data_IF_041272830339
#
_entry.id   IF_041272830339
#
_cell.length_a   1.000
_cell.length_b   1.000
_cell.length_c   1.000
_cell.angle_alpha   90.00
_cell.angle_beta   90.00
_cell.angle_gamma   90.00
#
_symmetry.space_group_name_H-M   'P 1'
#
loop_
_entity.id
_entity.type
_entity.pdbx_description
1 polymer ?
#
# COMPACT_ATOMS: atom_id res chain seq x y z
N UNK A 1 2.52 10.14 15.57
CA UNK A 1 2.44 11.65 15.79
C UNK A 1 1.52 11.97 14.12
N UNK A 2 0.72 13.22 14.22
CA UNK A 2 0.46 13.67 13.27
C UNK A 2 1.62 14.58 12.52
N UNK A 3 1.86 13.44 10.97
CA UNK A 3 3.09 13.92 10.22
C UNK A 3 2.54 14.70 9.38
N UNK A 4 1.56 14.77 8.27
CA UNK A 4 1.12 15.72 7.57
C UNK A 4 -0.61 15.34 7.58
N UNK A 5 -1.29 16.78 6.85
CA UNK A 5 -2.58 16.55 7.10
C UNK A 5 -2.86 17.57 5.60
N UNK A 6 -3.52 17.32 4.73
CA UNK A 6 -3.99 18.25 3.87
C UNK A 6 -5.05 17.08 3.29
N UNK A 7 -6.11 17.77 2.50
CA UNK A 7 -7.20 17.25 1.54
C UNK A 7 -8.07 16.59 2.08
N UNK A 8 -8.18 16.14 3.42
CA UNK A 8 -8.87 15.11 4.08
C UNK A 8 -7.85 13.68 4.05
N UNK A 9 -6.65 14.03 3.55
CA UNK A 9 -5.79 13.01 3.75
C UNK A 9 -4.85 13.00 5.28
N UNK A 10 -4.73 12.39 6.26
CA UNK A 10 -4.32 12.34 7.33
C UNK A 10 -2.82 10.99 7.55
N UNK A 11 -1.58 11.55 7.55
CA UNK A 11 -0.21 10.62 7.58
C UNK A 11 0.04 10.98 9.33
N UNK A 12 0.21 10.04 9.72
CA UNK A 12 0.38 9.45 10.92
C UNK A 12 2.21 8.68 10.98
N UNK A 13 3.25 9.54 11.15
CA UNK A 13 4.49 8.65 11.08
C UNK A 13 4.42 7.71 12.49
N UNK A 14 4.84 6.49 12.45
CA UNK A 14 5.20 5.98 14.16
C UNK A 14 6.67 5.66 14.05
N UNK A 15 7.19 6.39 14.34
CA UNK A 15 8.61 5.79 14.61
C UNK A 15 9.16 4.99 16.00
N UNK A 16 9.63 4.18 15.48
CA UNK A 16 10.56 3.35 16.39
C UNK A 16 11.64 3.18 16.13
N UNK A 17 12.09 3.41 17.44
CA UNK A 17 13.98 3.45 17.62
C UNK A 17 14.50 2.39 17.22
N UNK A 18 14.24 1.24 16.99
CA UNK A 18 14.87 0.20 16.51
C UNK A 18 15.32 -0.22 15.38
N UNK A 19 14.72 -0.03 14.29
CA UNK A 19 15.47 -0.59 13.16
C UNK A 19 14.93 0.57 12.12
N UNK A 20 16.40 1.09 11.47
CA UNK A 20 16.46 2.40 10.54
C UNK A 20 15.67 2.12 8.83
N UNK A 21 15.71 0.76 8.69
CA UNK A 21 15.14 0.10 7.57
C UNK A 21 13.48 0.00 7.54
N UNK A 22 13.37 0.11 8.77
CA UNK A 22 11.77 -0.16 9.20
C UNK A 22 10.75 1.43 8.58
N UNK A 23 10.01 1.16 8.48
CA UNK A 23 8.79 2.48 8.38
C UNK A 23 7.65 2.16 8.62
N UNK A 24 6.52 2.50 9.50
CA UNK A 24 5.69 1.97 10.31
C UNK A 24 4.48 3.71 10.02
N UNK A 25 3.80 3.01 9.08
CA UNK A 25 2.55 4.62 8.90
C UNK A 25 1.43 3.92 9.12
N UNK A 26 0.87 5.17 9.56
CA UNK A 26 -1.56 5.29 9.77
C UNK A 26 -1.02 6.05 8.51
N UNK A 27 -2.51 5.96 8.03
CA UNK A 27 -3.15 6.93 6.86
C UNK A 27 -4.48 6.98 6.74
N UNK A 28 -5.23 7.87 6.72
CA UNK A 28 -7.18 8.02 6.72
C UNK A 28 -6.82 8.95 5.20
N UNK A 29 -7.69 8.22 4.63
CA UNK A 29 -8.52 9.07 3.63
C UNK A 29 -9.62 9.19 2.69
N UNK A 30 -10.68 10.07 3.08
CA UNK A 30 -11.84 9.55 2.62
C UNK A 30 -11.72 10.22 0.71
N UNK A 31 -12.41 8.94 0.88
CA UNK A 31 -12.81 9.39 -0.90
C UNK A 31 -14.51 9.31 -1.16
N UNK A 32 -14.83 10.33 -2.52
CA UNK A 32 -15.87 9.89 -3.12
C UNK A 32 -16.18 8.96 -4.01
N UNK A 33 -17.15 8.03 -3.43
CA UNK A 33 -17.07 7.21 -4.60
C UNK A 33 -18.04 5.76 -3.03
N UNK A 34 -19.00 5.60 -4.02
CA UNK A 34 -18.96 3.87 -3.08
C UNK A 34 -18.51 2.99 -3.03
N UNK A 35 -18.24 2.34 -1.32
CA UNK A 35 -17.30 1.71 -1.13
C UNK A 35 -16.84 0.48 -1.89
N UNK A 36 -18.04 -0.05 -2.64
CA UNK A 36 -17.68 -1.36 -3.05
C UNK A 36 -16.80 -0.87 -5.26
N UNK A 37 -17.03 -0.22 -5.49
CA UNK A 37 -16.47 0.66 -6.68
C UNK A 37 -15.21 1.39 -6.05
N UNK A 38 -15.12 2.14 -4.89
CA UNK A 38 -13.46 2.55 -4.12
C UNK A 38 -12.84 0.94 -4.04
N UNK A 39 -12.96 0.19 -3.45
CA UNK A 39 -12.22 -1.57 -3.17
C UNK A 39 -12.43 -1.70 -4.95
N UNK A 40 -13.31 -2.47 -5.27
CA UNK A 40 -12.90 -3.03 -7.12
C UNK A 40 -11.44 -2.23 -7.69
N UNK A 41 -11.65 -0.77 -7.90
CA UNK A 41 -10.83 0.33 -8.25
C UNK A 41 -9.48 0.22 -7.53
N UNK A 42 -9.58 -0.44 -6.44
CA UNK A 42 -8.08 -0.08 -5.49
C UNK A 42 -7.99 -1.68 -5.76
N UNK A 43 -8.22 -2.45 -6.02
CA UNK A 43 -7.53 -3.98 -6.32
C UNK A 43 -7.18 -4.04 -7.86
N UNK A 44 -7.44 -3.03 -8.35
CA UNK A 44 -6.88 -3.12 -9.83
C UNK A 44 -5.51 -2.75 -10.18
N UNK A 45 -4.96 -3.82 -10.32
CA UNK A 45 -3.18 -4.02 -10.61
C UNK A 45 -2.50 -2.72 -11.50
N UNK A 46 -3.07 -2.05 -12.36
CA UNK A 46 -3.47 -1.31 -13.69
C UNK A 46 -2.92 0.18 -13.04
N UNK A 47 -4.35 0.30 -12.56
CA UNK A 47 -4.46 1.34 -11.21
C UNK A 47 -3.40 1.44 -10.18
N UNK A 48 -2.79 0.77 -9.77
CA UNK A 48 -1.87 0.28 -8.55
C UNK A 48 -0.64 1.01 -8.94
N UNK A 49 -0.41 0.63 -10.40
CA UNK A 49 0.95 1.04 -10.87
C UNK A 49 0.96 2.60 -11.34
N UNK A 50 -0.21 2.40 -11.87
CA UNK A 50 -0.44 4.06 -12.07
C UNK A 50 -0.49 5.65 -10.76
N UNK A 51 -0.64 4.73 -10.04
CA UNK A 51 -1.05 5.75 -8.59
C UNK A 51 0.74 5.60 -7.92
N UNK A 52 0.72 4.44 -7.80
CA UNK A 52 2.19 4.37 -7.34
C UNK A 52 3.37 3.92 -8.10
N UNK A 53 4.03 5.85 -8.37
CA UNK A 53 5.30 5.80 -8.93
C UNK A 53 6.44 5.19 -8.77
N UNK A 54 6.21 4.57 -7.13
CA UNK A 54 7.69 4.16 -6.61
C UNK A 54 7.16 2.08 -7.43
N UNK A 55 6.23 1.78 -7.66
CA UNK A 55 6.21 0.33 -8.46
C UNK A 55 6.74 0.32 -9.86
N UNK A 56 7.73 -0.79 -9.58
CA UNK A 56 7.57 -1.00 -11.49
C UNK A 56 6.97 -1.79 -11.89
N UNK A 57 7.13 -3.29 -11.25
CA UNK A 57 6.05 -4.15 -11.75
C UNK A 57 5.01 -4.83 -10.38
N UNK A 58 3.68 -4.78 -10.66
CA UNK A 58 2.97 -5.24 -9.67
C UNK A 58 2.49 -6.44 -10.70
N UNK A 59 2.38 -7.84 -10.38
CA UNK A 59 1.67 -9.51 -11.06
C UNK A 59 1.08 -10.34 -10.26
N UNK A 60 0.46 -10.55 -10.66
CA UNK A 60 -0.37 -11.64 -10.00
C UNK A 60 0.43 -13.04 -10.03
N UNK A 61 0.86 -13.28 -8.95
CA UNK A 61 1.90 -14.83 -8.94
C UNK A 61 1.23 -15.79 -9.04
N UNK A 62 -0.25 -16.18 -7.93
CA UNK A 62 -0.83 -16.89 -7.92
C UNK A 62 -2.21 -16.61 -7.32
N UNK A 63 -3.52 -16.95 -7.61
CA UNK A 63 -4.80 -16.79 -7.56
C UNK A 63 -5.29 -18.33 -6.77
N UNK A 64 -5.59 -18.10 -5.14
CA UNK A 64 -5.81 -18.75 -4.26
C UNK A 64 -7.05 -18.68 -4.76
N UNK A 65 -7.73 -17.92 -4.59
CA UNK A 65 -9.75 -17.68 -3.94
C UNK A 65 -9.53 -16.31 -4.92
N UNK A 66 -11.13 -16.03 -5.42
CA UNK A 66 -11.60 -14.65 -5.80
C UNK A 66 -10.99 -13.32 -4.55
N UNK A 67 -10.91 -13.58 -3.14
CA UNK A 67 -10.42 -12.69 -2.37
C UNK A 67 -9.23 -13.19 -1.94
N UNK A 68 -8.03 -13.87 -2.30
CA UNK A 68 -7.14 -14.73 -1.69
C UNK A 68 -6.10 -15.00 -2.44
N UNK A 69 -4.62 -13.75 -3.37
CA UNK A 69 -4.04 -13.93 -4.04
C UNK A 69 -2.68 -14.01 -3.67
N UNK A 70 -1.09 -14.16 -3.70
CA UNK A 70 0.15 -13.79 -4.06
C UNK A 70 0.28 -13.00 -4.99
N UNK A 71 0.65 -11.97 -4.95
CA UNK A 71 1.31 -10.56 -5.81
C UNK A 71 3.16 -10.61 -5.65
N UNK A 72 3.40 -10.01 -6.63
CA UNK A 72 5.31 -10.13 -6.48
C UNK A 72 5.00 -8.25 -7.13
N UNK A 73 5.28 -7.57 -6.29
CA UNK A 73 5.98 -6.26 -6.47
C UNK A 73 7.05 -5.86 -6.53
N UNK A 74 7.42 -4.94 -7.40
CA UNK A 74 8.74 -4.31 -7.74
C UNK A 74 8.87 -3.26 -7.40
N UNK A 75 9.85 -2.26 -6.88
CA UNK A 75 10.07 -1.27 -6.73
C UNK A 75 11.14 -0.69 -7.06
N UNK A 76 11.44 0.78 -7.83
CA UNK A 76 12.01 1.51 -8.52
C UNK A 76 13.22 1.47 -7.70
N UNK A 77 14.55 1.98 -7.93
CA UNK A 77 15.54 2.07 -7.28
C UNK A 77 15.13 3.47 -6.96
N UNK A 78 15.44 3.73 -5.76
CA UNK A 78 15.62 5.39 -5.01
C UNK A 78 16.71 5.54 -4.29
N UNK A 79 17.00 6.96 -3.87
CA UNK A 79 18.11 7.38 -3.41
C UNK A 79 19.00 5.85 -2.27
N UNK A 80 20.12 6.01 -2.75
CA UNK A 80 21.02 5.01 -1.49
C UNK A 80 20.27 3.48 -1.49
N UNK A 81 18.95 3.47 -2.26
CA UNK A 81 18.31 2.65 -2.35
C UNK A 81 17.88 1.77 -3.55
N UNK A 82 18.50 0.48 -3.47
CA UNK A 82 18.35 -0.48 -4.90
C UNK A 82 16.77 -0.89 -4.65
N UNK A 83 16.70 -1.22 -6.25
CA UNK A 83 15.25 -1.98 -6.18
C UNK A 83 15.35 -3.00 -5.19
N UNK A 84 13.56 -3.21 -4.67
CA UNK A 84 13.40 -4.18 -3.77
C UNK A 84 11.82 -5.09 -4.52
N UNK A 85 12.31 -6.32 -3.74
CA UNK A 85 10.97 -6.83 -4.62
C UNK A 85 9.93 -7.26 -2.62
N UNK A 86 9.15 -7.29 -3.35
CA UNK A 86 7.85 -7.78 -2.11
C UNK A 86 7.29 -8.94 -2.94
N UNK A 87 6.63 -9.95 -1.83
CA UNK A 87 6.17 -10.98 -2.31
C UNK A 87 5.17 -11.16 -1.59
N UNK A 88 3.84 -10.85 -1.34
CA UNK A 88 2.90 -10.35 -0.32
C UNK A 88 1.07 -11.48 -0.60
N UNK A 89 1.18 -12.32 0.06
CA UNK A 89 -0.22 -12.94 0.34
C UNK A 89 -1.42 -11.69 0.61
N UNK A 90 -2.31 -11.55 -0.22
CA UNK A 90 -3.14 -10.92 0.13
C UNK A 90 -4.49 -11.57 0.60
N UNK A 91 -5.18 -11.16 1.69
CA UNK A 91 -7.13 -11.72 1.43
C UNK A 91 -7.86 -10.45 2.10
N UNK A 92 -8.71 -10.62 1.10
CA UNK A 92 -9.77 -9.49 1.35
C UNK A 92 -11.00 -10.20 2.28
N UNK A 93 -11.27 -9.35 3.31
CA UNK A 93 -12.45 -10.02 4.24
C UNK A 93 -13.55 -8.84 4.09
N UNK A 94 -15.00 -9.36 3.68
CA UNK A 94 -15.99 -8.35 4.58
C UNK A 94 -16.48 -8.72 5.80
N UNK A 95 -15.99 -7.17 6.49
CA UNK A 95 -16.27 -7.80 8.18
C UNK A 95 -17.77 -7.22 8.35
N UNK A 96 -18.49 -6.31 7.16
CA UNK A 96 -19.82 -6.44 7.81
C UNK A 96 -20.27 -5.31 6.68
N UNK A 97 -21.88 -5.54 6.76
CA UNK A 97 -22.34 -4.32 5.00
C UNK A 97 -21.35 -3.16 5.38
N UNK A 98 -20.88 -2.86 5.85
CA UNK A 98 -20.20 -1.06 5.92
C UNK A 98 -18.82 -1.10 5.74
N UNK A 99 -18.42 -2.34 5.66
CA UNK A 99 -16.77 -2.09 6.30
C UNK A 99 -15.94 -3.61 5.41
N UNK A 100 -15.10 -3.54 4.85
CA UNK A 100 -13.93 -4.26 4.09
C UNK A 100 -12.43 -3.94 4.52
N UNK A 101 -12.00 -5.46 4.74
CA UNK A 101 -10.50 -5.48 4.57
C UNK A 101 -10.07 -6.06 4.02
N UNK A 102 -8.69 -5.18 3.46
CA UNK A 102 -7.61 -6.10 3.05
C UNK A 102 -6.80 -5.96 3.65
N UNK A 103 -6.22 -7.05 3.71
CA UNK A 103 -4.50 -7.67 4.58
C UNK A 103 -3.91 -8.07 3.35
N UNK A 104 -2.82 -7.32 3.48
CA UNK A 104 -1.03 -8.08 3.01
C UNK A 104 0.11 -8.54 4.07
N UNK A 105 0.39 -9.52 3.78
CA UNK A 105 1.67 -9.83 4.37
C UNK A 105 2.37 -10.76 3.65
N UNK A 106 3.64 -10.29 4.32
CA UNK A 106 4.95 -10.71 3.13
C UNK A 106 5.30 -12.21 3.47
N UNK A 107 5.27 -13.29 2.29
CA UNK A 107 5.22 -14.12 2.47
C UNK A 107 6.87 -14.75 1.93
N UNK A 108 7.75 -15.53 2.94
CA UNK A 108 8.60 -16.16 2.81
C UNK A 108 8.21 -18.17 1.89
N UNK A 109 8.89 -18.48 0.73
CA UNK A 109 8.21 -19.46 0.09
C UNK A 109 9.07 -19.78 -0.97
N UNK A 110 9.72 -21.34 -0.55
CA UNK A 110 10.63 -21.86 -2.08
C UNK A 110 10.61 -21.98 -2.62
N UNK A 111 9.11 -21.70 -3.70
CA UNK A 111 9.08 -21.31 -5.03
C UNK A 111 8.95 -20.24 -5.11
N UNK A 112 9.53 -18.71 -4.48
CA UNK A 112 9.57 -18.14 -4.51
C UNK A 112 11.03 -17.70 -3.81
N UNK A 113 12.08 -17.79 -4.40
CA UNK A 113 13.62 -17.88 -4.25
C UNK A 113 14.07 -16.26 -3.90
N UNK A 114 15.13 -15.35 -2.99
CA UNK A 114 15.36 -14.72 -3.47
C UNK A 114 15.91 -14.63 -4.53
N UNK A 115 16.75 -13.61 -5.12
CA UNK A 115 17.01 -13.05 -6.82
C UNK A 115 17.69 -12.71 -6.27
N UNK A 116 18.73 -12.74 -7.42
CA UNK A 116 20.72 -12.71 -7.33
C UNK A 116 20.35 -11.03 -7.82
N UNK A 117 21.24 -10.23 -6.51
CA UNK A 117 21.20 -8.43 -6.66
C UNK A 117 19.85 -8.75 -6.42
N UNK A 118 19.06 -8.90 -6.06
CA UNK A 118 17.83 -8.27 -5.67
C UNK A 118 17.54 -8.07 -4.16
N UNK A 119 17.09 -6.91 -3.52
CA UNK A 119 16.53 -7.12 -1.97
C UNK A 119 15.38 -7.11 -1.76
N UNK A 120 15.01 -8.72 -0.99
CA UNK A 120 13.33 -8.93 -0.86
C UNK A 120 13.39 -8.19 0.28
N UNK A 121 12.52 -7.01 0.20
CA UNK A 121 11.31 -6.69 1.71
C UNK A 121 10.56 -7.09 2.28
N UNK A 122 10.41 -6.71 3.16
CA UNK A 122 9.19 -7.32 4.28
C UNK A 122 8.32 -6.64 4.19
N UNK A 123 7.10 -6.26 3.70
CA UNK A 123 5.42 -5.38 3.82
C UNK A 123 4.35 -6.09 4.45
N UNK A 124 3.83 -5.75 5.37
CA UNK A 124 3.09 -5.78 5.82
C UNK A 124 1.54 -4.71 6.02
N UNK A 125 0.44 -4.97 5.59
CA UNK A 125 -0.04 -3.82 5.40
C UNK A 125 -1.78 -4.05 5.68
N UNK A 126 -2.51 -3.21 6.11
CA UNK A 126 -4.01 -3.57 5.83
C UNK A 126 -4.39 -2.44 6.09
N UNK A 127 -5.44 -2.20 5.33
CA UNK A 127 -6.57 -1.74 4.33
C UNK A 127 -7.95 -2.08 4.89
N UNK A 128 -8.60 -0.84 5.99
CA UNK A 128 -9.92 -0.69 6.08
C UNK A 128 -10.61 0.10 5.16
N UNK A 129 -11.55 -0.38 4.54
CA UNK A 129 -12.66 0.37 3.95
C UNK A 129 -13.81 0.60 4.33
N UNK A 130 -14.05 1.80 5.20
CA UNK A 130 -15.59 1.91 5.99
C UNK A 130 -16.38 3.11 4.58
N UNK A 131 -17.63 2.85 4.72
CA UNK A 131 -18.83 3.47 3.94
C UNK A 131 -19.53 4.40 5.36
N UNK A 132 -18.77 5.57 4.54
CA UNK A 132 -19.32 6.90 5.53
C UNK A 132 -20.58 7.64 5.13
N UNK A 133 -20.91 7.09 4.03
CA UNK A 133 -22.21 7.57 3.40
C UNK A 133 -22.75 6.38 1.87
N UNK A 134 -23.76 6.85 1.19
CA UNK A 134 -23.51 5.98 -0.37
C UNK A 134 -22.38 6.36 -1.38
N UNK A 135 -21.81 7.37 -1.09
CA UNK A 135 -21.72 8.06 -2.18
C UNK A 135 -19.88 8.75 -1.46
N UNK A 136 -19.40 8.11 0.04
CA UNK A 136 -18.46 8.38 0.53
C UNK A 136 -17.49 7.62 1.32
N UNK A 137 -16.56 7.37 1.34
CA UNK A 137 -15.90 5.93 1.95
C UNK A 137 -14.63 6.27 2.53
N UNK A 138 -13.83 5.72 3.74
CA UNK A 138 -13.08 5.96 4.41
C UNK A 138 -12.27 4.91 4.37
N UNK A 139 -10.88 5.45 3.96
CA UNK A 139 -9.74 4.43 4.07
C UNK A 139 -9.05 4.36 4.62
N UNK A 140 -8.51 3.71 5.62
CA UNK A 140 -7.88 3.52 7.24
C UNK A 140 -6.76 2.19 6.26
N UNK A 141 -5.40 2.80 6.51
CA UNK A 141 -4.09 2.29 6.11
C UNK A 141 -3.19 1.95 7.32
N UNK A 142 -2.74 0.71 8.08
CA UNK A 142 -1.70 0.62 8.12
C UNK A 142 -0.73 -0.05 7.38
N UNK A 143 0.46 0.52 7.77
CA UNK A 143 1.46 0.00 6.84
C UNK A 143 3.12 -0.13 7.73
N UNK A 144 3.30 -1.30 7.43
CA UNK A 144 5.06 -1.51 8.06
C UNK A 144 6.02 -2.16 6.80
N UNK A 145 7.08 -1.24 6.69
CA UNK A 145 7.85 -1.73 5.73
C UNK A 145 9.04 -2.01 6.55
N UNK A 146 9.50 -3.02 6.15
CA UNK A 146 11.45 -3.17 6.23
C UNK A 146 11.86 -3.39 4.87
N UNK A 147 12.91 -2.61 4.65
CA UNK A 147 13.31 -2.52 3.15
C UNK A 147 14.78 -3.39 3.06
N UNK A 148 15.58 -3.68 4.57
CA UNK A 148 16.22 -4.18 4.78
C UNK A 148 17.52 -4.49 4.34
N UNK A 149 18.44 -4.72 4.91
CA UNK A 149 19.84 -3.88 4.77
C UNK A 149 19.95 -2.48 5.28
N UNK A 150 21.53 -1.84 5.15
CA UNK A 150 22.11 -1.05 5.74
C UNK A 150 21.76 0.33 4.94
N UNK A 151 20.42 0.70 5.90
CA UNK A 151 19.21 2.11 5.54
C UNK A 151 19.81 3.07 6.20
N UNK A 152 20.24 3.89 5.83
CA UNK A 152 20.46 5.47 6.37
C UNK A 152 19.27 5.93 7.01
N UNK A 153 18.84 6.48 8.26
CA UNK A 153 17.78 6.89 9.23
C UNK A 153 16.73 8.07 8.24
N UNK A 154 17.28 8.67 7.75
CA UNK A 154 16.47 9.87 6.72
C UNK A 154 15.57 8.79 5.31
N UNK A 155 16.02 8.01 4.95
CA UNK A 155 15.70 7.44 3.63
C UNK A 155 13.98 6.93 4.46
N UNK A 156 13.75 6.55 5.82
CA UNK A 156 12.41 6.87 6.35
C UNK A 156 11.52 7.70 6.11
N UNK A 157 12.23 8.75 6.32
CA UNK A 157 11.28 10.05 5.80
C UNK A 157 11.20 10.08 4.38
N UNK A 158 12.05 9.78 3.60
CA UNK A 158 11.63 9.68 2.23
C UNK A 158 11.20 9.09 1.75
N UNK A 159 10.51 7.76 2.72
CA UNK A 159 9.33 6.75 1.97
C UNK A 159 8.32 7.23 2.45
N UNK A 160 8.12 8.03 4.11
CA UNK A 160 6.93 8.78 4.25
C UNK A 160 6.41 9.58 3.63
N UNK A 161 7.37 10.08 3.09
CA UNK A 161 7.25 11.17 1.86
C UNK A 161 6.63 10.51 0.50
N UNK A 162 6.96 9.72 0.36
CA UNK A 162 6.84 9.10 -1.22
C UNK A 162 5.53 8.37 -1.16
N UNK A 163 5.19 7.79 -0.30
CA UNK A 163 3.89 7.32 0.64
C UNK A 163 2.75 8.11 0.60
N UNK A 164 3.28 9.64 1.14
CA UNK A 164 2.34 10.43 1.34
C UNK A 164 1.80 10.74 0.05
N UNK A 165 2.45 11.18 -1.37
CA UNK A 165 2.22 11.23 -2.44
C UNK A 165 1.44 10.66 -3.35
N UNK A 166 1.82 9.32 -2.96
CA UNK A 166 0.85 8.26 -3.68
C UNK A 166 -0.15 7.80 -3.40
N UNK A 167 -0.66 8.34 -1.72
CA UNK A 167 -2.26 8.46 -1.78
C UNK A 167 -2.68 9.84 -2.02
N UNK A 168 -1.68 10.51 -2.28
CA UNK A 168 -2.13 11.93 -2.50
C UNK A 168 -2.96 11.90 -4.25
N UNK A 169 -2.32 10.90 -4.82
CA UNK A 169 -2.22 10.66 -5.90
C UNK A 169 -3.22 9.70 -6.39
N UNK A 170 -3.34 8.26 -5.22
CA UNK A 170 -4.89 7.74 -5.22
C UNK A 170 -6.08 8.40 -5.05
N UNK A 171 -6.29 9.02 -4.08
CA UNK A 171 -7.36 9.95 -3.74
C UNK A 171 -8.16 10.64 -5.35
N UNK A 172 -7.25 11.62 -6.13
CA UNK A 172 -7.23 12.62 -7.12
C UNK A 172 -7.35 11.49 -8.19
N UNK A 173 -6.86 10.62 -8.37
CA UNK A 173 -7.25 9.60 -9.49
C UNK A 173 -8.22 8.28 -9.58
N UNK A 174 -8.40 8.41 -8.74
CA UNK A 174 -9.94 7.42 -7.65
C UNK A 174 -11.09 8.23 -7.97
N UNK A 175 -11.06 9.44 -7.68
CA UNK A 175 -12.48 10.53 -7.76
C UNK A 175 -11.97 10.68 -9.50
N UNK A 176 -11.70 10.87 -9.82
CA UNK A 176 -11.95 11.69 -11.73
C UNK A 176 -11.95 10.10 -12.10
N UNK A 177 -11.71 8.56 -11.97
CA UNK A 177 -12.61 7.60 -12.16
C UNK A 177 -13.85 7.50 -11.99
N UNK A 178 -13.79 7.38 -10.76
CA UNK A 178 -15.42 7.68 -10.61
C UNK A 178 -16.25 7.98 -10.83
N UNK A 179 -15.94 9.70 -10.96
CA UNK A 179 -17.11 10.60 -11.75
C UNK A 179 -16.50 11.27 -12.96
N UNK A 180 -16.08 10.11 -13.75
CA UNK A 180 -15.85 10.51 -15.36
C UNK A 180 -17.24 10.03 -15.80
N UNK A 181 -18.34 10.86 -16.01
CA UNK A 181 -19.75 10.43 -16.07
C UNK A 181 -19.86 11.87 -17.03
#
# INVERSE_FOLDING_TARGET
NLYKNKDNIQLFKIVRELNPSECFIKRIVEINGEMDQVVELFEDRDFQLTVNTRLDSFELVNEISPETNITRQSTRKMLMVEAREFYTFTHRYQLDSNSVVIANHSIEHEDFPDLQNVTRGIIHSIFLFERISPTETKITNLLNVDLRGKIPAFISDIMANSNYGSFVTLKKLMEEKLFAH
#
